data_IF_282088046990
#
_entry.id   IF_282088046990
#
_cell.length_a   1.000
_cell.length_b   1.000
_cell.length_c   1.000
_cell.angle_alpha   90.00
_cell.angle_beta   90.00
_cell.angle_gamma   90.00
#
_symmetry.space_group_name_H-M   'P 1'
#
loop_
_entity.id
_entity.type
_entity.pdbx_description
1 polymer ?
#
# COMPACT_ATOMS: atom_id res chain seq x y z
N UNK A 1 -18.46 -23.40 -1.59
CA UNK A 1 -18.11 -22.18 -1.37
C UNK A 1 -17.05 -22.27 -2.42
N UNK A 2 -17.61 -20.13 -3.11
CA UNK A 2 -16.77 -19.81 -3.92
C UNK A 2 -15.17 -20.05 -3.83
N UNK A 3 -14.19 -20.59 -4.40
CA UNK A 3 -13.34 -20.23 -4.39
C UNK A 3 -12.26 -18.75 -5.07
N UNK A 4 -11.51 -18.12 -4.55
CA UNK A 4 -10.95 -18.29 -3.14
C UNK A 4 -11.35 -17.74 -2.59
N UNK A 5 -11.81 -17.03 -2.24
CA UNK A 5 -12.25 -16.05 -1.52
C UNK A 5 -13.06 -16.36 -0.25
N UNK A 6 -13.70 -17.72 -0.48
CA UNK A 6 -14.70 -18.62 0.78
C UNK A 6 -14.05 -19.95 0.91
N UNK A 7 -13.87 -20.55 2.04
CA UNK A 7 -13.32 -21.78 2.72
C UNK A 7 -14.65 -22.44 3.07
N UNK A 8 -15.15 -23.62 3.01
CA UNK A 8 -16.11 -24.76 3.66
C UNK A 8 -15.15 -25.09 5.23
N UNK A 9 -15.96 -24.92 6.26
CA UNK A 9 -15.21 -25.19 7.61
C UNK A 9 -15.72 -26.52 7.98
N UNK A 10 -15.09 -27.20 8.81
CA UNK A 10 -15.71 -28.77 9.15
C UNK A 10 -17.36 -28.77 9.73
N UNK A 11 -17.64 -27.54 9.90
CA UNK A 11 -18.86 -27.45 10.35
C UNK A 11 -20.30 -27.36 9.65
N UNK A 12 -19.47 -27.39 7.86
CA UNK A 12 -20.32 -27.54 6.64
C UNK A 12 -20.79 -25.94 6.54
N UNK A 13 -19.71 -24.65 7.42
CA UNK A 13 -20.52 -23.19 6.71
C UNK A 13 -19.19 -23.08 5.75
N UNK A 14 -19.66 -21.95 5.35
CA UNK A 14 -18.75 -20.95 3.81
C UNK A 14 -18.47 -20.08 5.20
N UNK A 15 -16.92 -19.89 4.79
CA UNK A 15 -16.82 -18.24 5.77
C UNK A 15 -15.89 -17.55 4.66
N UNK A 16 -15.63 -16.44 5.05
CA UNK A 16 -14.59 -15.56 4.13
C UNK A 16 -12.83 -15.56 4.56
N UNK A 17 -12.67 -16.45 3.35
CA UNK A 17 -11.16 -16.14 3.23
C UNK A 17 -10.32 -15.09 2.40
N UNK A 18 -10.30 -13.95 3.15
CA UNK A 18 -9.59 -13.10 2.58
C UNK A 18 -8.05 -13.45 3.08
N UNK A 19 -7.37 -12.87 1.88
CA UNK A 19 -5.61 -12.29 2.21
C UNK A 19 -5.53 -11.04 2.96
N UNK A 20 -4.24 -10.52 3.12
CA UNK A 20 -3.64 -9.58 3.76
C UNK A 20 -4.00 -8.74 3.02
N UNK A 21 -4.19 -7.26 3.92
CA UNK A 21 -4.84 -5.76 3.20
C UNK A 21 -5.88 -6.33 2.12
N UNK A 22 -6.83 -7.47 2.55
CA UNK A 22 -8.18 -7.16 1.62
C UNK A 22 -9.56 -6.86 2.77
N UNK A 23 -10.56 -6.59 2.42
CA UNK A 23 -11.39 -6.97 3.11
C UNK A 23 -13.05 -7.94 2.29
N UNK A 24 -14.20 -8.32 2.72
CA UNK A 24 -14.92 -8.78 2.24
C UNK A 24 -15.54 -7.76 1.64
N UNK A 25 -16.66 -7.94 0.75
CA UNK A 25 -17.48 -7.29 -0.55
C UNK A 25 -18.42 -8.05 -0.52
N UNK A 26 -19.50 -8.11 0.04
CA UNK A 26 -20.47 -8.38 0.02
C UNK A 26 -21.35 -8.66 -1.15
N UNK A 27 -21.00 -7.57 -2.05
CA UNK A 27 -21.78 -7.07 -3.53
C UNK A 27 -21.54 -8.08 -4.22
N UNK A 28 -19.71 -8.00 -4.68
CA UNK A 28 -19.02 -9.04 -5.61
C UNK A 28 -18.71 -10.13 -5.37
N UNK A 29 -18.49 -10.60 -3.67
CA UNK A 29 -18.70 -11.97 -3.09
C UNK A 29 -17.59 -11.97 -3.18
N UNK A 30 -16.39 -11.20 -3.13
CA UNK A 30 -15.29 -11.35 -3.20
C UNK A 30 -14.37 -10.49 -2.43
N UNK A 31 -13.31 -11.21 -2.15
CA UNK A 31 -12.15 -9.68 -1.25
C UNK A 31 -11.62 -9.21 -1.80
N UNK A 32 -11.74 -7.51 -1.54
CA UNK A 32 -11.46 -6.51 -2.20
C UNK A 32 -10.26 -6.03 -1.68
N UNK A 33 -9.70 -5.09 -1.67
CA UNK A 33 -8.18 -4.44 -1.29
C UNK A 33 -8.98 -3.26 -0.32
N UNK A 34 -8.46 -3.09 1.14
CA UNK A 34 -9.19 -2.19 1.82
C UNK A 34 -8.69 -0.70 1.64
N UNK A 35 -9.86 0.24 1.87
CA UNK A 35 -9.47 1.55 1.62
C UNK A 35 -7.89 2.37 2.11
N UNK A 36 -7.65 2.73 0.61
CA UNK A 36 -5.82 3.27 0.61
C UNK A 36 -5.30 2.04 0.26
N UNK A 37 -5.69 0.99 0.13
CA UNK A 37 -4.63 -0.36 -0.19
C UNK A 37 -4.71 -0.53 -2.10
N UNK A 38 -3.82 -0.97 -2.18
CA UNK A 38 -3.67 -1.46 -3.27
C UNK A 38 -3.46 -2.83 -3.77
N UNK A 39 -3.72 -3.88 -4.99
CA UNK A 39 -3.40 -4.38 -5.06
C UNK A 39 -2.14 -4.71 -5.96
N UNK A 40 -0.93 -5.74 -4.87
CA UNK A 40 0.52 -6.07 -5.06
C UNK A 40 0.50 -7.17 -5.80
N UNK A 41 -0.08 -8.76 -5.56
CA UNK A 41 0.47 -9.43 -6.01
C UNK A 41 -1.21 -10.52 -5.61
N UNK A 42 -1.30 -12.25 -5.79
CA UNK A 42 -2.16 -13.00 -6.04
C UNK A 42 -1.19 -13.82 -5.22
N UNK A 43 -1.48 -14.56 -3.33
CA UNK A 43 -1.35 -15.60 -3.08
C UNK A 43 -1.17 -16.90 -3.11
N UNK A 44 -0.79 -18.08 -3.29
CA UNK A 44 -1.19 -19.49 -3.32
C UNK A 44 -1.87 -19.94 -3.43
N UNK A 45 -2.93 -19.28 -2.75
CA UNK A 45 -4.38 -19.57 -3.05
C UNK A 45 -5.39 -19.10 -4.00
N UNK A 46 -4.88 -18.06 -4.78
CA UNK A 46 -5.58 -17.46 -5.48
C UNK A 46 -6.10 -16.16 -4.76
N UNK A 47 -5.67 -15.84 -3.52
CA UNK A 47 -6.33 -14.82 -2.90
C UNK A 47 -5.34 -13.48 -3.46
N UNK A 48 -6.07 -12.41 -3.47
CA UNK A 48 -5.38 -10.91 -3.40
C UNK A 48 -4.67 -10.99 -2.30
N UNK A 49 -3.44 -10.07 -2.35
CA UNK A 49 -2.74 -9.45 -1.71
C UNK A 49 -2.81 -8.04 -1.80
N UNK A 50 -3.24 -7.39 -0.79
CA UNK A 50 -3.14 -6.15 -1.07
C UNK A 50 -2.26 -5.34 -0.18
N UNK A 51 -1.51 -3.91 -0.27
CA UNK A 51 -0.48 -3.18 0.30
C UNK A 51 -0.52 -1.85 0.82
N UNK A 52 -0.09 -0.83 1.36
CA UNK A 52 -0.05 0.32 0.94
C UNK A 52 1.29 1.02 0.63
N UNK A 53 1.25 2.30 0.20
CA UNK A 53 2.53 2.65 -0.21
C UNK A 53 3.31 3.17 0.99
N UNK A 54 4.78 3.02 0.72
CA UNK A 54 5.56 3.29 1.94
C UNK A 54 5.59 5.05 2.30
N UNK A 55 4.83 4.99 3.25
CA UNK A 55 5.14 6.45 3.85
C UNK A 55 6.84 6.82 4.56
N UNK A 56 6.76 8.28 4.53
CA UNK A 56 5.92 9.40 4.53
C UNK A 56 5.95 9.50 2.62
N UNK A 57 7.24 9.26 2.10
CA UNK A 57 7.66 9.57 0.60
C UNK A 57 6.86 8.70 -0.71
N UNK A 58 5.69 8.01 -0.47
CA UNK A 58 5.22 7.66 -1.53
C UNK A 58 3.44 7.84 -1.29
N UNK A 59 2.92 8.12 -2.31
CA UNK A 59 1.09 8.14 -1.91
C UNK A 59 0.94 7.54 -3.32
N UNK A 60 -0.36 6.35 -2.84
CA UNK A 60 -1.06 6.40 -4.12
C UNK A 60 -1.74 7.05 -4.70
N UNK A 61 -1.64 6.93 -6.18
CA UNK A 61 -2.26 7.44 -7.57
C UNK A 61 -3.37 6.58 -7.73
N UNK A 62 -4.91 7.62 -8.23
CA UNK A 62 -6.11 6.74 -9.18
C UNK A 62 -6.12 5.68 -9.62
N UNK A 63 -5.13 5.20 -10.30
CA UNK A 63 -4.45 4.04 -11.20
C UNK A 63 -3.56 3.14 -10.42
N UNK A 64 -3.78 3.42 -9.52
CA UNK A 64 -2.87 2.08 -8.02
C UNK A 64 -1.49 2.37 -7.96
N UNK A 65 -1.20 3.45 -8.52
CA UNK A 65 0.75 2.90 -8.22
C UNK A 65 0.96 4.10 -7.01
N UNK A 66 2.00 3.15 -6.47
CA UNK A 66 2.63 4.11 -5.38
C UNK A 66 3.88 5.06 -6.29
N UNK A 67 3.67 6.28 -5.66
CA UNK A 67 4.26 7.31 -6.75
C UNK A 67 5.31 8.01 -5.80
N UNK A 68 6.56 8.43 -6.10
CA UNK A 68 7.11 9.21 -5.36
C UNK A 68 6.33 10.69 -4.62
N UNK A 69 6.88 10.48 -3.62
CA UNK A 69 5.70 12.37 -2.80
C UNK A 69 6.99 13.14 -2.12
N UNK A 70 8.12 13.30 -2.68
CA UNK A 70 8.98 14.05 -2.20
C UNK A 70 8.79 15.55 -1.36
N UNK A 71 9.23 16.26 -0.72
CA UNK A 71 8.95 17.04 -0.05
C UNK A 71 10.05 18.49 -0.55
N UNK A 72 10.30 19.39 -0.27
CA UNK A 72 10.93 20.64 -0.52
C UNK A 72 12.29 20.46 -0.67
N UNK A 73 13.06 20.86 -1.61
CA UNK A 73 14.68 20.44 -1.30
C UNK A 73 15.19 18.89 -1.26
N UNK A 74 14.20 18.47 -1.62
CA UNK A 74 14.40 16.58 -1.59
C UNK A 74 14.50 15.80 -2.81
N UNK A 75 15.29 14.78 -3.17
CA UNK A 75 15.41 13.62 -4.23
C UNK A 75 14.90 12.57 -3.90
N UNK A 76 14.15 11.41 -4.28
CA UNK A 76 14.34 10.15 -4.20
C UNK A 76 15.56 9.29 -4.27
N UNK A 77 15.98 8.49 -3.41
CA UNK A 77 16.60 7.90 -3.19
C UNK A 77 16.04 6.15 -3.41
N UNK A 78 16.09 5.52 -4.64
CA UNK A 78 15.85 4.25 -4.22
C UNK A 78 16.68 3.58 -3.69
N UNK A 79 17.94 3.39 -3.16
CA UNK A 79 18.29 2.55 -2.51
C UNK A 79 17.77 2.74 -1.31
N UNK A 80 17.53 3.63 -0.75
CA UNK A 80 17.15 3.85 0.84
C UNK A 80 15.49 3.37 1.09
N UNK A 81 15.07 3.83 0.15
CA UNK A 81 13.43 3.80 -0.34
C UNK A 81 13.06 4.99 0.58
N UNK A 82 13.35 6.23 0.64
CA UNK A 82 13.42 7.57 0.87
C UNK A 82 13.74 8.83 -0.13
N UNK A 83 12.84 9.67 0.87
CA UNK A 83 13.90 11.37 -0.27
C UNK A 83 14.71 12.20 0.52
N UNK A 84 15.79 12.03 -0.05
CA UNK A 84 17.22 12.40 0.98
C UNK A 84 17.40 13.85 0.01
N UNK A 85 17.91 15.09 1.17
CA UNK A 85 18.37 15.68 0.27
C UNK A 85 19.05 16.17 -0.59
N UNK A 86 18.47 16.80 -1.98
CA UNK A 86 19.60 17.40 -2.58
C UNK A 86 20.91 17.44 -2.58
N UNK A 87 22.22 17.70 -3.44
CA UNK A 87 22.78 17.59 -3.43
C UNK A 87 23.68 19.05 -2.69
N UNK A 88 23.96 19.34 -1.67
CA UNK A 88 24.48 20.92 -1.20
C UNK A 88 23.36 21.26 0.05
N UNK A 89 22.31 20.68 -0.03
CA UNK A 89 20.90 21.05 0.82
C UNK A 89 21.31 20.20 2.07
N UNK A 90 20.56 20.72 2.97
CA UNK A 90 20.75 20.36 4.50
C UNK A 90 19.49 19.93 5.44
N UNK A 91 19.05 18.87 5.71
CA UNK A 91 17.49 19.00 6.61
C UNK A 91 17.03 20.21 7.49
N UNK A 92 16.34 20.42 6.94
CA UNK A 92 15.65 22.14 7.83
C UNK A 92 14.39 21.29 9.00
N UNK A 93 14.01 20.70 8.27
CA UNK A 93 12.51 19.93 9.18
C UNK A 93 11.58 19.11 8.46
N UNK A 94 10.33 18.66 8.84
CA UNK A 94 9.53 17.83 8.18
C UNK A 94 8.65 18.63 7.74
N UNK A 95 7.44 18.45 6.76
CA UNK A 95 6.15 19.01 6.04
C UNK A 95 5.00 18.31 7.28
N UNK A 96 3.90 18.59 6.71
CA UNK A 96 2.42 18.32 7.79
C UNK A 96 2.10 16.56 7.44
N UNK A 97 3.08 16.21 6.36
CA UNK A 97 3.01 14.85 6.11
C UNK A 97 4.47 13.84 6.33
N UNK A 98 5.05 14.73 7.35
CA UNK A 98 6.01 13.37 8.40
C UNK A 98 7.27 13.92 6.88
N UNK A 99 7.40 14.13 5.83
CA UNK A 99 8.42 14.12 4.81
C UNK A 99 9.29 15.19 5.28
N UNK A 100 10.63 14.89 4.66
CA UNK A 100 11.81 15.76 4.71
C UNK A 100 11.88 17.51 4.24
N UNK A 101 12.10 18.58 4.88
CA UNK A 101 12.01 19.90 4.20
C UNK A 101 13.47 19.74 4.21
N UNK A 102 14.32 20.05 3.10
CA UNK A 102 15.94 20.77 2.70
C UNK A 102 15.73 21.93 1.86
N UNK A 103 17.08 22.65 2.70
CA UNK A 103 17.24 24.24 1.90
C UNK A 103 18.97 24.16 1.84
N UNK A 104 19.25 25.11 0.66
CA UNK A 104 20.89 24.95 0.84
C UNK A 104 21.65 25.64 1.83
#
# INVERSE_FOLDING_TARGET
CPTPYHVLTSDNRCVWSCGEGTQPDSVTNECVCQAGYYQTDTDKFGRRVCTICPTPYHVLTSDNRCVWSCGEGTEPDSTTNECVCQNGYHKTGTDQFGRRICSP
#
